data_IF_822554715035
#
_entry.id   IF_822554715035
#
_cell.length_a   1.000
_cell.length_b   1.000
_cell.length_c   1.000
_cell.angle_alpha   90.00
_cell.angle_beta   90.00
_cell.angle_gamma   90.00
#
_symmetry.space_group_name_H-M   'P 1'
#
loop_
_entity.id
_entity.type
_entity.pdbx_description
1 polymer ?
#
# COMPACT_ATOMS: atom_id res chain seq x y z
N UNK A 1 -7.07 8.49 -5.53
CA UNK A 1 -7.51 7.19 -4.61
C UNK A 1 -7.37 6.98 -3.61
N UNK A 2 -8.26 6.30 -3.30
CA UNK A 2 -9.51 6.24 -1.51
C UNK A 2 -8.02 5.11 -1.08
N UNK A 3 -7.55 5.51 0.04
CA UNK A 3 -7.21 5.09 1.17
C UNK A 3 -7.91 4.36 2.07
N UNK A 4 -7.75 2.83 2.30
CA UNK A 4 -8.83 2.64 3.70
C UNK A 4 -7.57 1.92 4.40
N UNK A 5 -8.71 1.97 5.73
CA UNK A 5 -7.64 0.92 6.58
C UNK A 5 -8.35 -0.40 7.19
N UNK A 6 -7.76 -1.16 7.72
CA UNK A 6 -8.60 -2.53 8.76
C UNK A 6 -9.76 -2.08 9.02
N UNK A 7 -9.73 -1.31 10.03
CA UNK A 7 -10.14 -0.79 11.61
C UNK A 7 -9.46 0.50 12.20
N UNK A 8 -10.49 1.41 12.98
CA UNK A 8 -9.83 2.47 13.33
C UNK A 8 -9.05 2.69 13.94
N UNK A 9 -7.77 1.29 14.68
CA UNK A 9 -6.59 1.39 15.39
C UNK A 9 -5.73 1.38 14.82
N UNK A 10 -5.87 0.90 13.49
CA UNK A 10 -4.94 0.98 11.79
C UNK A 10 -4.80 2.43 11.51
N UNK A 11 -5.91 2.57 11.61
CA UNK A 11 -6.46 4.54 10.69
C UNK A 11 -5.29 5.41 11.82
N UNK A 12 -6.04 5.21 13.08
CA UNK A 12 -5.05 6.50 14.23
C UNK A 12 -3.39 6.12 14.32
N UNK A 13 -3.16 5.04 13.75
CA UNK A 13 -1.92 4.33 13.66
C UNK A 13 -0.77 5.31 12.37
N UNK A 14 -1.41 4.52 11.44
CA UNK A 14 -0.75 5.50 10.33
C UNK A 14 -0.95 6.91 10.11
N UNK A 15 -2.12 7.57 10.48
CA UNK A 15 -2.39 8.81 10.37
C UNK A 15 -1.39 9.15 12.08
N UNK A 16 -1.05 9.05 13.06
CA UNK A 16 -0.15 9.74 13.68
C UNK A 16 1.30 9.57 13.63
N UNK A 17 1.82 10.59 13.16
CA UNK A 17 3.00 10.74 13.17
C UNK A 17 4.44 10.66 14.28
N UNK A 18 3.64 10.40 15.39
CA UNK A 18 4.10 10.29 16.47
C UNK A 18 4.20 8.92 16.95
N UNK A 19 2.83 7.69 16.74
CA UNK A 19 3.22 6.49 16.21
C UNK A 19 3.93 5.45 15.61
N UNK A 20 3.63 6.25 14.11
CA UNK A 20 4.67 5.93 13.16
C UNK A 20 6.22 6.13 13.56
N UNK A 21 6.59 7.24 14.28
CA UNK A 21 7.98 7.32 14.45
C UNK A 21 8.26 6.29 15.93
N UNK A 22 7.48 6.52 16.72
CA UNK A 22 7.57 5.52 17.91
C UNK A 22 8.09 3.63 17.07
N UNK A 23 7.22 3.45 15.82
CA UNK A 23 7.61 2.08 15.81
C UNK A 23 8.86 2.06 14.73
N UNK A 24 8.72 2.91 13.65
CA UNK A 24 9.46 2.80 12.41
C UNK A 24 10.71 3.74 12.24
N UNK A 25 10.76 4.64 13.43
CA UNK A 25 11.78 5.39 13.70
C UNK A 25 11.91 6.52 12.39
N UNK A 26 12.96 6.91 11.44
CA UNK A 26 13.06 7.37 10.73
C UNK A 26 12.05 7.25 9.58
N UNK A 27 12.19 6.42 9.35
CA UNK A 27 11.13 5.76 8.18
C UNK A 27 9.31 6.23 8.32
N UNK A 28 9.05 6.72 9.15
CA UNK A 28 7.76 7.50 9.71
C UNK A 28 7.43 8.42 8.60
N UNK A 29 8.63 8.85 8.10
CA UNK A 29 8.57 10.37 7.42
C UNK A 29 8.20 9.92 6.15
N UNK A 30 8.96 8.31 5.93
CA UNK A 30 8.86 8.16 4.31
C UNK A 30 7.61 7.32 4.13
N UNK A 31 6.71 6.68 5.28
CA UNK A 31 5.79 6.18 5.20
C UNK A 31 4.84 7.02 4.94
N UNK A 32 4.35 7.70 5.84
CA UNK A 32 3.44 8.78 5.58
C UNK A 32 3.72 9.74 4.51
N UNK A 33 4.88 10.20 3.56
CA UNK A 33 4.70 10.39 2.22
C UNK A 33 4.05 9.22 1.29
N UNK A 34 4.18 8.25 1.47
CA UNK A 34 3.58 6.91 0.61
C UNK A 34 2.47 7.03 0.84
N UNK A 35 1.64 7.49 1.70
CA UNK A 35 0.38 7.11 2.22
C UNK A 35 -0.57 8.63 1.20
N UNK A 36 0.53 9.49 1.15
CA UNK A 36 -0.04 10.98 0.40
C UNK A 36 0.20 10.93 -0.62
N UNK A 37 1.33 10.24 -1.39
CA UNK A 37 1.28 9.97 -3.02
C UNK A 37 0.21 8.79 -3.25
N UNK A 38 0.27 7.74 -2.95
CA UNK A 38 -0.62 6.68 -2.86
C UNK A 38 -1.85 7.55 -3.33
N UNK A 39 -2.62 8.31 -2.61
CA UNK A 39 -3.95 9.30 -2.44
C UNK A 39 -3.99 9.65 -3.97
N UNK A 40 -2.68 10.33 -3.73
CA UNK A 40 -2.20 11.47 -5.33
C UNK A 40 -2.61 10.63 -7.06
N UNK A 41 -2.51 8.83 -6.98
CA UNK A 41 -2.69 8.33 -8.23
C UNK A 41 -4.31 8.35 -8.50
N UNK A 42 -5.15 8.18 -9.71
CA UNK A 42 -6.46 7.96 -10.10
C UNK A 42 -6.74 6.27 -9.86
N UNK A 43 -5.61 5.05 -10.37
CA UNK A 43 -6.11 4.01 -10.19
C UNK A 43 -4.61 3.25 -10.04
N UNK A 44 -5.36 1.84 -9.24
CA UNK A 44 -4.11 1.04 -9.34
C UNK A 44 -2.96 0.85 -10.73
N UNK A 45 -3.56 1.09 -11.82
CA UNK A 45 -2.87 0.65 -13.02
C UNK A 45 -1.67 2.04 -12.82
N UNK A 46 -2.84 3.19 -12.80
CA UNK A 46 -0.97 4.39 -12.34
C UNK A 46 -0.45 3.91 -11.64
N UNK A 47 -0.85 3.79 -10.71
CA UNK A 47 0.13 3.78 -9.17
C UNK A 47 0.81 2.02 -10.20
N UNK A 48 0.83 1.14 -10.56
CA UNK A 48 1.85 0.13 -10.84
C UNK A 48 2.65 0.85 -12.36
N UNK A 49 2.26 1.74 -12.85
CA UNK A 49 3.36 2.43 -13.73
C UNK A 49 3.80 3.50 -13.27
N UNK A 50 4.09 3.83 -12.50
CA UNK A 50 4.81 4.95 -11.55
C UNK A 50 6.21 4.37 -10.95
N UNK A 51 6.94 4.86 -11.14
CA UNK A 51 8.47 5.08 -10.52
C UNK A 51 8.41 5.13 -8.86
N UNK A 52 7.30 5.29 -8.37
CA UNK A 52 7.16 5.87 -6.89
C UNK A 52 7.46 4.38 -6.17
N UNK A 53 8.84 3.90 -5.84
CA UNK A 53 8.96 2.75 -4.86
C UNK A 53 8.98 1.15 -5.34
N UNK A 54 8.53 1.56 -7.29
CA UNK A 54 8.75 -0.19 -7.79
C UNK A 54 7.64 -0.81 -7.07
N UNK A 55 6.52 0.05 -7.56
CA UNK A 55 5.34 -0.72 -7.31
C UNK A 55 4.93 -1.99 -7.71
N UNK A 56 4.68 -2.92 -7.17
CA UNK A 56 4.54 -4.22 -8.29
C UNK A 56 3.82 -5.54 -6.80
N UNK A 57 3.08 -6.35 -8.03
CA UNK A 57 1.97 -7.31 -7.57
C UNK A 57 2.78 -8.46 -6.65
N UNK A 58 2.43 -8.92 -5.84
CA UNK A 58 2.87 -9.98 -4.97
C UNK A 58 1.83 -11.21 -5.42
N UNK A 59 2.23 -12.41 -4.58
CA UNK A 59 2.20 -13.53 -5.09
C UNK A 59 2.06 -14.47 -3.43
N UNK A 60 1.52 -15.54 -3.66
CA UNK A 60 1.51 -16.30 -2.15
C UNK A 60 0.56 -15.97 -1.40
N UNK A 61 1.30 -15.81 -0.04
CA UNK A 61 0.49 -15.38 1.18
C UNK A 61 0.03 -13.77 0.58
N UNK A 62 -0.01 -13.04 0.34
CA UNK A 62 -0.26 -11.64 -0.03
C UNK A 62 -0.56 -11.58 -1.72
N UNK A 63 -1.22 -12.93 -2.10
CA UNK A 63 -1.66 -12.62 -3.42
C UNK A 63 -2.81 -11.52 -3.48
N UNK A 64 -2.52 -11.37 -5.29
CA UNK A 64 -2.99 -9.68 -5.27
C UNK A 64 -2.94 -8.54 -4.36
N UNK A 65 -2.14 -8.68 -3.45
CA UNK A 65 -1.63 -7.24 -2.77
C UNK A 65 -0.35 -6.59 -3.61
N UNK A 66 0.06 -5.54 -3.76
CA UNK A 66 1.19 -4.69 -3.95
C UNK A 66 1.85 -4.16 -3.13
N UNK A 67 3.24 -4.35 -3.25
CA UNK A 67 4.41 -4.01 -2.71
C UNK A 67 5.08 -3.19 -2.80
N UNK A 68 5.37 -1.63 -1.91
CA UNK A 68 6.00 -0.33 -2.25
C UNK A 68 6.96 -0.06 -1.55
N UNK A 69 8.16 0.02 -1.86
CA UNK A 69 9.34 0.23 -1.49
C UNK A 69 9.47 1.64 -0.52
N UNK A 70 9.46 1.45 0.68
CA UNK A 70 9.59 2.60 1.37
C UNK A 70 11.02 2.50 1.70
N UNK A 71 11.69 2.20 2.02
CA UNK A 71 13.14 2.16 2.07
C UNK A 71 13.77 0.35 1.06
N UNK A 72 15.39 0.43 1.34
CA UNK A 72 15.74 -0.51 1.12
C UNK A 72 15.52 -2.21 1.84
N UNK A 73 15.13 -2.29 2.75
CA UNK A 73 14.64 -3.25 3.66
C UNK A 73 12.96 -3.36 3.65
N UNK A 74 12.33 -1.91 3.67
CA UNK A 74 10.89 -1.90 3.96
C UNK A 74 10.23 -2.08 2.63
N UNK A 75 9.05 -2.61 2.90
CA UNK A 75 7.49 -2.30 1.93
C UNK A 75 6.23 -2.35 2.40
N UNK A 76 5.82 -1.20 1.98
CA UNK A 76 4.48 -0.97 2.48
C UNK A 76 3.67 -1.78 1.23
N UNK A 77 2.82 -2.65 2.31
CA UNK A 77 1.81 -3.72 1.85
C UNK A 77 0.78 -3.14 1.67
N UNK A 78 -0.07 -2.83 0.55
CA UNK A 78 -1.57 -2.72 0.12
C UNK A 78 -2.37 -3.44 -0.20
N UNK A 79 -3.51 -3.79 -0.29
CA UNK A 79 -4.41 -4.15 -1.16
C UNK A 79 -5.39 -3.75 -1.98
N UNK A 80 -5.45 -3.74 -3.27
CA UNK A 80 -6.54 -3.13 -4.12
C UNK A 80 -7.84 -3.86 -3.49
N UNK A 81 -9.50 -3.02 -3.57
CA UNK A 81 -10.26 -3.82 -3.30
C UNK A 81 -11.22 -3.52 -4.69
N UNK A 82 -11.18 -4.82 -5.09
CA UNK A 82 -11.58 -4.97 -6.43
C UNK A 82 -13.29 -4.97 -6.38
N UNK A 83 -14.28 -4.99 -7.43
CA UNK A 83 -15.45 -5.07 -7.35
C UNK A 83 -16.28 -6.47 -7.24
N UNK A 84 -17.17 -6.45 -6.67
CA UNK A 84 -17.94 -7.96 -6.03
C UNK A 84 -18.16 -8.76 -7.78
N UNK A 85 -17.61 -9.88 -7.47
CA UNK A 85 -18.10 -10.84 -8.66
C UNK A 85 -16.74 -10.33 -9.69
N UNK A 86 -15.40 -10.24 -9.54
CA UNK A 86 -14.52 -9.51 -10.48
C UNK A 86 -13.93 -10.91 -11.10
N UNK A 87 -13.83 -10.86 -12.37
CA UNK A 87 -13.57 -12.12 -13.31
C UNK A 87 -12.13 -11.23 -13.44
N UNK A 88 -11.29 -12.29 -12.56
CA UNK A 88 -9.85 -11.76 -12.82
C UNK A 88 -8.56 -11.75 -14.11
N UNK A 89 -9.55 -12.51 -14.67
CA UNK A 89 -8.74 -12.93 -16.40
C UNK A 89 -9.19 -11.79 -17.45
N UNK A 90 -10.09 -10.50 -16.86
CA UNK A 90 -10.46 -9.71 -17.28
C UNK A 90 -10.19 -8.28 -16.72
N UNK A 91 -9.46 -8.50 -15.55
CA UNK A 91 -9.69 -7.04 -14.89
C UNK A 91 -8.41 -6.19 -15.16
N UNK A 92 -9.34 -5.01 -15.40
CA UNK A 92 -8.73 -3.61 -15.67
C UNK A 92 -8.49 -2.80 -14.72
N UNK A 93 -7.33 -2.99 -14.23
CA UNK A 93 -6.79 -2.36 -12.55
C UNK A 93 -7.02 -0.59 -12.76
N UNK A 94 -7.64 -0.23 -14.08
CA UNK A 94 -7.75 1.58 -14.46
C UNK A 94 -9.06 2.20 -13.94
N UNK A 95 -9.62 0.80 -13.03
CA UNK A 95 -10.87 0.87 -12.89
C UNK A 95 -11.38 0.90 -11.45
N UNK A 96 -9.86 0.73 -10.31
CA UNK A 96 -9.56 0.36 -9.14
C UNK A 96 -9.09 1.26 -8.48
N UNK A 97 -9.88 1.88 -8.15
CA UNK A 97 -9.58 3.36 -7.21
C UNK A 97 -9.59 3.45 -5.40
N UNK A 98 -9.53 2.22 -5.01
CA UNK A 98 -9.55 2.12 -3.51
C UNK A 98 -8.59 0.99 -3.23
N UNK A 99 -7.92 1.25 -2.25
CA UNK A 99 -7.20 0.39 -1.97
C UNK A 99 -7.04 0.33 -0.46
N UNK A 100 -6.38 -1.18 0.55
CA UNK A 100 -6.18 -0.97 1.97
C UNK A 100 -5.35 -1.06 2.14
N UNK A 101 -4.76 -0.14 3.53
CA UNK A 101 -3.01 -0.57 4.27
C UNK A 101 -3.29 -1.94 4.71
N UNK A 102 -2.36 -2.56 4.45
CA UNK A 102 -2.13 -4.04 5.40
C UNK A 102 -1.60 -3.96 6.41
N UNK A 103 0.14 -3.71 5.98
CA UNK A 103 1.42 -3.33 6.44
C UNK A 103 2.64 -2.87 6.50
N UNK A 104 3.47 -2.44 6.89
CA UNK A 104 4.59 -1.80 6.29
C UNK A 104 5.32 -3.07 7.19
N UNK A 105 5.82 -3.96 6.26
CA UNK A 105 6.68 -4.90 7.09
C UNK A 105 8.56 -5.36 6.33
N UNK A 106 9.54 -5.86 7.16
CA UNK A 106 10.65 -5.68 6.87
C UNK A 106 11.05 -6.79 5.49
N UNK A 107 11.37 -7.08 4.00
CA UNK A 107 11.36 -8.28 3.67
C UNK A 107 12.94 -8.34 3.28
N UNK A 108 13.87 -8.21 4.25
CA UNK A 108 14.76 -9.18 4.19
C UNK A 108 14.64 -9.65 5.59
N UNK A 109 13.89 -9.92 6.55
CA UNK A 109 13.73 -10.86 7.40
C UNK A 109 13.26 -12.07 7.16
N UNK A 110 14.34 -12.85 7.59
CA UNK A 110 14.25 -13.98 7.77
C UNK A 110 15.47 -14.86 9.50
#
# INVERSE_FOLDING_TARGET
MEIRFENDTQKEFYESEKLLRREYGELARAIARRLVQIKAYESVRQLLNTGLGKPHMLTGEYDKCIAISVSANYRLIIKPEYPEYTDFAKLDLSIVTVVTIMEVTDYHGN
#
